data_IF_327932412794
#
_entry.id   IF_327932412794
#
_cell.length_a   1.000
_cell.length_b   1.000
_cell.length_c   1.000
_cell.angle_alpha   90.00
_cell.angle_beta   90.00
_cell.angle_gamma   90.00
#
_symmetry.space_group_name_H-M   'P 1'
#
loop_
_entity.id
_entity.type
_entity.pdbx_description
1 polymer ?
#
# COMPACT_ATOMS: atom_id res chain seq x y z
N UNK A 1 -23.42 44.83 -26.59
CA UNK A 1 -22.53 44.33 -24.73
C UNK A 1 -23.72 43.85 -24.13
N UNK A 2 -24.54 43.98 -23.84
CA UNK A 2 -26.31 43.47 -23.05
C UNK A 2 -26.01 41.80 -23.27
N UNK A 3 -26.73 41.92 -24.72
CA UNK A 3 -26.84 40.80 -25.61
C UNK A 3 -25.52 39.42 -24.85
N UNK A 4 -24.40 39.79 -25.15
CA UNK A 4 -23.13 38.90 -24.65
C UNK A 4 -23.27 38.24 -23.19
N UNK A 5 -23.54 39.18 -22.39
CA UNK A 5 -23.75 38.45 -20.62
C UNK A 5 -25.66 37.38 -20.80
N UNK A 6 -26.35 37.77 -21.39
CA UNK A 6 -27.22 36.74 -21.27
C UNK A 6 -26.78 35.51 -21.97
N UNK A 7 -26.25 35.67 -23.20
CA UNK A 7 -25.73 34.38 -24.11
C UNK A 7 -25.19 33.61 -22.86
N UNK A 8 -24.46 34.45 -22.21
CA UNK A 8 -23.18 33.54 -21.51
C UNK A 8 -24.26 33.12 -19.93
N UNK A 9 -25.27 33.65 -19.73
CA UNK A 9 -26.16 32.65 -19.04
C UNK A 9 -26.96 31.53 -19.15
N UNK A 10 -27.23 31.52 -20.51
CA UNK A 10 -28.05 30.77 -21.36
C UNK A 10 -26.87 29.24 -21.06
N UNK A 11 -25.30 29.52 -21.66
CA UNK A 11 -24.69 28.84 -21.84
C UNK A 11 -24.09 27.99 -20.13
N UNK A 12 -24.22 28.55 -19.26
CA UNK A 12 -23.95 28.02 -17.87
C UNK A 12 -24.89 27.41 -17.32
N UNK A 13 -26.20 27.42 -17.97
CA UNK A 13 -27.21 26.69 -17.56
C UNK A 13 -27.39 25.47 -18.49
N UNK A 14 -26.79 25.33 -19.22
CA UNK A 14 -26.94 24.40 -20.06
C UNK A 14 -25.33 23.31 -19.63
N UNK A 15 -24.70 24.05 -18.92
CA UNK A 15 -23.71 23.43 -18.62
C UNK A 15 -23.60 22.92 -17.10
N UNK A 16 -24.70 23.29 -16.61
CA UNK A 16 -24.54 22.74 -15.26
C UNK A 16 -25.99 21.72 -15.54
N UNK A 17 -26.71 21.60 -16.45
CA UNK A 17 -27.43 20.05 -16.55
C UNK A 17 -26.32 19.25 -17.16
N UNK A 18 -25.61 19.37 -17.83
CA UNK A 18 -24.50 18.54 -18.28
C UNK A 18 -23.71 17.83 -17.30
N UNK A 19 -23.69 18.76 -16.28
CA UNK A 19 -22.81 18.03 -14.91
C UNK A 19 -23.96 17.22 -14.31
N UNK A 20 -24.89 17.50 -14.19
CA UNK A 20 -25.77 16.81 -13.72
C UNK A 20 -25.80 15.19 -13.68
N UNK A 21 -26.03 15.03 -15.37
CA UNK A 21 -25.74 13.77 -15.75
C UNK A 21 -24.96 12.90 -15.65
N UNK A 22 -23.31 14.03 -15.75
CA UNK A 22 -22.26 13.04 -15.29
C UNK A 22 -22.01 12.52 -13.56
N UNK A 23 -22.83 13.11 -12.57
CA UNK A 23 -22.73 12.84 -11.42
C UNK A 23 -23.36 12.02 -11.23
N UNK A 24 -24.83 11.62 -12.00
CA UNK A 24 -25.30 10.14 -11.95
C UNK A 24 -24.32 8.78 -12.60
N UNK A 25 -23.91 9.07 -13.31
CA UNK A 25 -23.05 7.70 -14.07
C UNK A 25 -21.89 7.79 -12.67
N UNK A 26 -21.37 8.39 -11.90
CA UNK A 26 -20.17 8.35 -10.80
C UNK A 26 -20.66 7.72 -9.61
N UNK A 27 -21.77 7.36 -9.42
CA UNK A 27 -22.49 7.10 -8.32
C UNK A 27 -22.76 5.34 -8.38
N UNK A 28 -22.53 4.80 -9.50
CA UNK A 28 -22.54 3.20 -9.94
C UNK A 28 -20.73 3.07 -9.75
N UNK A 29 -20.23 3.56 -9.75
CA UNK A 29 -18.60 3.52 -9.47
C UNK A 29 -17.85 2.66 -8.05
N UNK A 30 -18.47 3.13 -6.88
CA UNK A 30 -18.84 2.91 -5.94
C UNK A 30 -18.66 1.23 -5.54
N UNK A 31 -19.63 0.42 -6.12
CA UNK A 31 -19.79 -0.33 -6.45
C UNK A 31 -18.97 -1.81 -6.11
N UNK A 32 -18.26 -1.24 -7.27
CA UNK A 32 -16.53 -2.15 -7.59
C UNK A 32 -15.89 -2.12 -6.59
N UNK A 33 -15.77 -0.87 -5.74
CA UNK A 33 -14.36 -0.66 -4.73
C UNK A 33 -14.80 -1.38 -3.48
N UNK A 34 -15.99 -2.26 -2.80
CA UNK A 34 -16.80 -2.77 -2.33
C UNK A 34 -16.51 -4.18 -2.00
N UNK A 35 -16.10 -4.47 -3.49
CA UNK A 35 -15.93 -5.95 -3.73
C UNK A 35 -14.31 -6.45 -3.60
N UNK A 36 -13.76 -5.74 -3.48
CA UNK A 36 -12.28 -5.72 -3.35
C UNK A 36 -11.59 -5.65 -1.99
N UNK A 37 -12.68 -5.29 -1.10
CA UNK A 37 -12.10 -5.76 0.41
C UNK A 37 -11.69 -7.14 1.13
N UNK A 38 -12.31 -7.94 0.34
CA UNK A 38 -11.68 -9.89 1.22
C UNK A 38 -10.69 -9.86 0.71
N UNK A 39 -9.51 -9.30 -0.42
CA UNK A 39 -8.27 -9.32 -0.83
C UNK A 39 -7.43 -8.60 0.30
N UNK A 40 -7.89 -7.43 1.41
CA UNK A 40 -6.43 -7.53 2.01
C UNK A 40 -6.35 -8.31 3.37
N UNK A 41 -7.34 -9.07 3.35
CA UNK A 41 -6.89 -10.51 4.19
C UNK A 41 -6.14 -11.11 4.23
N UNK A 42 -6.01 -11.73 2.57
CA UNK A 42 -5.01 -12.53 1.98
C UNK A 42 -3.37 -11.85 2.39
N UNK A 43 -3.40 -10.62 1.99
CA UNK A 43 -2.52 -9.46 1.88
C UNK A 43 -1.21 -9.97 3.08
N UNK A 44 -2.42 -10.51 4.59
CA UNK A 44 -1.63 -10.15 5.80
C UNK A 44 -0.86 -11.54 5.90
N UNK A 45 -1.48 -12.48 5.11
CA UNK A 45 -1.16 -14.06 5.26
C UNK A 45 0.15 -14.22 4.19
N UNK A 46 0.23 -13.20 3.47
CA UNK A 46 1.19 -13.16 1.95
C UNK A 46 2.72 -12.19 2.69
N UNK A 47 2.51 -11.90 3.26
CA UNK A 47 3.62 -11.14 3.57
C UNK A 47 4.54 -11.80 4.74
N UNK A 48 3.47 -12.78 5.64
CA UNK A 48 4.98 -13.58 5.83
C UNK A 48 5.35 -14.67 5.17
N UNK A 49 4.30 -15.19 4.38
CA UNK A 49 5.05 -16.36 3.60
C UNK A 49 6.01 -15.66 2.64
N UNK A 50 5.86 -14.20 1.72
CA UNK A 50 6.65 -13.72 1.25
C UNK A 50 7.96 -13.59 1.49
N UNK A 51 7.99 -12.96 3.25
CA UNK A 51 9.41 -13.02 3.82
C UNK A 51 9.94 -14.08 3.98
N UNK A 52 9.29 -15.15 3.87
CA UNK A 52 9.67 -16.75 4.64
C UNK A 52 10.40 -17.17 3.69
N UNK A 53 10.12 -16.97 2.17
CA UNK A 53 10.29 -17.62 0.73
C UNK A 53 11.29 -16.63 0.57
N UNK A 54 11.14 -15.47 -0.12
CA UNK A 54 12.02 -14.50 -0.01
C UNK A 54 13.24 -14.59 0.10
N UNK A 55 13.54 -13.88 1.87
CA UNK A 55 14.55 -14.37 2.36
C UNK A 55 15.23 -15.77 2.59
N UNK A 56 14.53 -16.84 2.42
CA UNK A 56 14.75 -18.26 2.71
C UNK A 56 15.03 -18.21 4.36
N UNK A 57 13.89 -18.44 5.15
CA UNK A 57 14.50 -18.02 6.13
C UNK A 57 13.65 -19.91 6.41
N UNK A 58 14.64 -20.56 6.73
CA UNK A 58 15.39 -22.37 7.23
C UNK A 58 14.76 -22.22 8.12
N UNK A 59 15.52 -21.76 9.36
CA UNK A 59 15.93 -22.09 10.69
C UNK A 59 14.29 -21.56 11.54
N UNK A 60 14.13 -21.61 12.93
CA UNK A 60 13.11 -21.52 13.71
C UNK A 60 13.16 -19.83 13.97
N UNK A 61 14.61 -19.46 14.37
CA UNK A 61 14.43 -18.21 14.77
C UNK A 61 14.76 -17.54 13.45
N UNK A 62 14.29 -17.41 12.25
CA UNK A 62 14.40 -16.84 11.11
C UNK A 62 12.64 -16.64 10.70
N UNK A 63 12.59 -18.11 10.75
CA UNK A 63 10.76 -18.34 10.69
C UNK A 63 10.09 -17.04 11.68
N UNK A 64 10.32 -16.91 12.67
CA UNK A 64 9.75 -16.19 14.14
C UNK A 64 10.46 -14.83 14.18
N UNK A 65 11.56 -14.46 13.60
CA UNK A 65 11.78 -12.77 13.07
C UNK A 65 10.78 -12.56 11.79
N UNK A 66 10.67 -12.95 10.94
CA UNK A 66 9.63 -13.30 9.59
C UNK A 66 8.22 -12.56 10.35
N UNK A 67 7.60 -13.20 11.39
CA UNK A 67 6.94 -13.86 11.83
C UNK A 67 6.38 -12.49 12.76
N UNK A 68 7.32 -12.01 13.30
CA UNK A 68 7.30 -10.41 14.34
C UNK A 68 7.39 -9.36 13.47
N UNK A 69 8.20 -9.31 12.34
CA UNK A 69 7.77 -8.52 11.28
C UNK A 69 6.73 -8.03 10.43
N UNK A 70 6.05 -9.60 10.33
CA UNK A 70 5.04 -9.18 9.31
C UNK A 70 3.50 -8.84 10.76
N UNK A 71 3.83 -9.54 11.93
CA UNK A 71 2.65 -9.06 12.84
C UNK A 71 3.19 -7.03 13.11
N UNK A 72 4.38 -6.99 13.52
CA UNK A 72 4.56 -5.23 13.46
C UNK A 72 4.25 -4.48 12.68
N UNK A 73 4.14 -5.31 11.35
CA UNK A 73 3.41 -4.18 10.03
C UNK A 73 1.86 -4.54 10.16
N UNK A 74 1.32 -5.28 10.51
CA UNK A 74 -0.27 -6.27 10.54
C UNK A 74 -0.58 -4.69 11.75
N UNK A 75 -0.31 -4.22 13.01
CA UNK A 75 -0.64 -3.65 13.87
C UNK A 75 -0.12 -2.36 13.78
N UNK A 76 0.53 -1.50 12.64
CA UNK A 76 1.00 -0.45 12.47
C UNK A 76 2.46 0.09 13.30
N UNK A 77 2.84 -0.41 14.14
CA UNK A 77 4.39 -0.27 14.15
C UNK A 77 5.39 -0.17 13.36
N UNK A 78 4.99 -0.87 12.59
CA UNK A 78 6.17 -1.10 11.24
C UNK A 78 5.93 -0.80 10.07
N UNK A 79 6.34 0.42 9.15
CA UNK A 79 5.62 0.92 7.86
C UNK A 79 5.64 -0.26 7.21
N UNK A 80 4.44 -0.57 6.05
CA UNK A 80 4.50 -1.45 5.17
C UNK A 80 5.82 -0.93 3.82
N UNK A 81 5.93 -0.33 3.29
CA UNK A 81 7.23 0.75 2.17
C UNK A 81 8.36 0.62 3.00
N UNK A 82 8.78 0.41 3.91
CA UNK A 82 9.72 0.10 5.02
C UNK A 82 10.41 -1.13 4.93
N UNK A 83 9.44 -2.08 5.25
CA UNK A 83 9.43 -3.09 5.19
C UNK A 83 9.95 -4.15 3.46
N UNK A 84 8.82 -3.39 2.35
CA UNK A 84 9.35 -3.43 1.24
C UNK A 84 10.29 -3.19 0.54
N UNK A 85 10.10 -1.95 0.66
CA UNK A 85 12.14 -1.70 0.15
C UNK A 85 13.10 -2.14 0.29
N UNK A 86 12.71 -2.69 2.29
CA UNK A 86 14.30 -3.55 2.26
C UNK A 86 14.09 -4.88 1.99
N UNK A 87 13.10 -5.31 1.54
CA UNK A 87 13.01 -6.63 1.28
C UNK A 87 13.83 -7.11 -0.48
N UNK A 88 12.56 -5.87 -1.09
CA UNK A 88 13.17 -5.36 -2.24
C UNK A 88 14.68 -5.84 -2.80
N UNK A 89 15.52 -4.81 -1.76
CA UNK A 89 16.72 -4.29 -1.90
C UNK A 89 17.55 -5.47 -1.58
N UNK A 90 17.51 -6.31 0.00
CA UNK A 90 17.98 -7.37 0.26
C UNK A 90 18.18 -8.76 -0.85
N UNK A 91 16.69 -8.87 -1.30
CA UNK A 91 16.58 -10.03 -2.43
C UNK A 91 17.07 -9.91 -3.60
N UNK A 92 17.29 -8.03 -4.01
CA UNK A 92 18.07 -7.86 -5.04
C UNK A 92 19.43 -8.34 -5.13
N UNK A 93 20.19 -8.48 -3.93
CA UNK A 93 21.96 -8.42 -3.73
C UNK A 93 21.97 -10.05 -4.39
N UNK A 94 20.95 -11.10 -4.41
CA UNK A 94 20.86 -12.45 -5.02
C UNK A 94 22.35 -13.20 -4.14
N UNK A 95 22.29 -13.02 -2.91
CA UNK A 95 23.16 -13.62 -1.94
C UNK A 95 22.12 -15.17 -1.49
N UNK A 96 22.79 -16.10 -1.23
CA UNK A 96 22.21 -17.53 -0.99
C UNK A 96 21.33 -17.36 0.45
N UNK A 97 21.85 -16.57 0.88
CA UNK A 97 21.20 -16.00 2.77
C UNK A 97 20.55 -14.65 2.80
N UNK A 98 19.82 -14.09 2.18
CA UNK A 98 19.47 -12.66 2.29
C UNK A 98 18.69 -12.14 3.50
N UNK A 99 18.86 -12.97 4.61
CA UNK A 99 17.36 -12.45 5.76
C UNK A 99 18.90 -11.92 6.90
N UNK A 100 20.02 -11.85 7.07
CA UNK A 100 20.72 -11.06 7.72
C UNK A 100 20.56 -9.51 7.22
N UNK A 101 21.16 -9.56 5.79
CA UNK A 101 21.08 -8.27 4.87
C UNK A 101 19.84 -7.38 5.48
N UNK A 102 18.68 -8.50 5.58
CA UNK A 102 17.44 -7.76 5.61
C UNK A 102 17.16 -7.56 6.76
N UNK A 103 17.57 -8.07 8.06
CA UNK A 103 17.34 -7.28 9.32
C UNK A 103 18.05 -6.30 9.39
N UNK A 104 19.52 -6.15 9.21
CA UNK A 104 20.26 -5.00 9.43
C UNK A 104 19.72 -3.76 9.23
N UNK A 105 19.43 -3.84 7.57
CA UNK A 105 18.78 -3.00 6.74
C UNK A 105 17.53 -2.19 7.66
N UNK A 106 16.91 -3.65 8.20
CA UNK A 106 15.89 -2.61 8.51
C UNK A 106 15.73 -1.89 9.97
N UNK A 107 16.70 -2.34 10.55
CA UNK A 107 16.85 -2.15 11.83
C UNK A 107 17.27 -0.48 11.70
N UNK A 108 18.25 -0.45 10.71
CA UNK A 108 18.98 0.77 10.00
C UNK A 108 17.98 1.81 9.82
N UNK A 109 17.15 1.35 9.12
CA UNK A 109 15.71 2.25 8.91
C UNK A 109 15.08 2.52 9.70
N UNK A 110 14.65 1.88 10.56
CA UNK A 110 14.02 2.15 11.70
C UNK A 110 14.65 3.40 12.68
N UNK A 111 16.31 2.56 12.84
CA UNK A 111 16.25 3.99 13.59
C UNK A 111 16.88 5.63 13.11
N UNK A 112 16.98 5.33 11.62
CA UNK A 112 16.81 6.79 10.99
C UNK A 112 15.52 7.51 10.72
N UNK A 113 14.59 6.84 11.67
CA UNK A 113 12.73 7.52 11.37
C UNK A 113 12.65 7.30 12.74
N UNK A 114 13.28 6.45 13.88
CA UNK A 114 13.14 6.89 15.15
C UNK A 114 11.71 5.88 15.19
N UNK A 115 11.79 4.86 14.48
CA UNK A 115 10.59 3.70 15.04
C UNK A 115 11.24 2.76 16.05
N UNK A 116 10.60 2.08 16.76
CA UNK A 116 10.61 1.32 17.91
C UNK A 116 9.62 0.15 17.33
N UNK A 117 9.96 -1.07 17.00
CA UNK A 117 9.12 -1.85 16.65
C UNK A 117 9.29 -3.36 17.22
N UNK A 118 10.37 -3.58 17.75
CA UNK A 118 10.99 -4.47 18.74
C UNK A 118 10.34 -4.32 20.28
#
# INVERSE_FOLDING_TARGET
MYERDKERHLMSLNKLATVIAIGILTALLPRFVAAEVPKTTNTEVSLKDRLITGLRATRPEDIQYCERVANATRIGKLPPKIVDSTYFWATAKQTNYPLPAFAKALDLQCQKLGIRWQ
#
